data_IF_414216388313
#
_entry.id   IF_414216388313
#
_cell.length_a   1.000
_cell.length_b   1.000
_cell.length_c   1.000
_cell.angle_alpha   90.00
_cell.angle_beta   90.00
_cell.angle_gamma   90.00
#
_symmetry.space_group_name_H-M   'P 1'
#
loop_
_entity.id
_entity.type
_entity.pdbx_description
1 polymer ?
#
# COMPACT_ATOMS: atom_id res chain seq x y z
N UNK A 1 7.15 12.43 -9.97
CA UNK A 1 5.82 11.07 -9.89
C UNK A 1 6.48 10.32 -8.35
N UNK A 2 7.61 9.93 -8.36
CA UNK A 2 8.22 9.23 -7.18
C UNK A 2 8.99 10.45 -5.96
N UNK A 3 8.58 11.28 -6.34
CA UNK A 3 9.08 12.28 -5.26
C UNK A 3 7.80 12.81 -4.42
N UNK A 4 6.97 12.12 -4.73
CA UNK A 4 5.18 12.65 -4.23
C UNK A 4 5.49 12.21 -2.51
N UNK A 5 4.98 13.03 -1.39
CA UNK A 5 5.26 12.95 0.07
C UNK A 5 4.35 11.78 0.33
N UNK A 6 3.12 11.49 -0.99
CA UNK A 6 2.38 10.38 -0.03
C UNK A 6 3.10 8.68 -0.28
N UNK A 7 4.22 8.93 -1.17
CA UNK A 7 4.85 7.66 -1.52
C UNK A 7 5.99 7.49 0.22
N UNK A 8 6.51 8.64 0.48
CA UNK A 8 7.54 8.70 2.02
C UNK A 8 6.20 8.34 2.89
N UNK A 9 4.84 8.66 2.75
CA UNK A 9 4.12 8.64 3.79
C UNK A 9 3.57 7.06 4.44
N UNK A 10 3.40 6.34 3.19
CA UNK A 10 2.89 4.37 2.78
C UNK A 10 4.07 4.08 3.49
N UNK A 11 5.43 3.81 2.63
CA UNK A 11 6.10 3.28 3.09
C UNK A 11 6.89 3.63 4.71
N UNK A 12 7.10 4.90 5.07
CA UNK A 12 7.61 4.75 6.33
C UNK A 12 6.73 4.15 7.76
N UNK A 13 5.09 4.42 7.36
CA UNK A 13 4.69 3.79 8.05
C UNK A 13 4.33 1.82 7.84
N UNK A 14 4.01 1.71 6.87
CA UNK A 14 4.21 0.41 6.61
C UNK A 14 5.92 -0.58 7.23
N UNK A 15 6.23 0.33 6.80
CA UNK A 15 7.70 -0.56 7.45
C UNK A 15 7.88 -0.78 8.89
N UNK A 16 7.43 0.35 9.85
CA UNK A 16 7.21 0.90 11.12
C UNK A 16 6.26 -0.21 11.64
N UNK A 17 5.19 -0.55 10.83
CA UNK A 17 4.31 -1.30 11.30
C UNK A 17 4.85 -2.90 10.71
N UNK A 18 5.50 -2.85 10.43
CA UNK A 18 6.50 -4.16 9.67
C UNK A 18 7.43 -4.67 10.95
N UNK A 19 8.14 -3.84 11.09
CA UNK A 19 8.92 -3.55 12.65
C UNK A 19 8.73 -3.90 13.76
N UNK A 20 7.47 -3.58 14.10
CA UNK A 20 6.61 -3.87 15.31
C UNK A 20 6.17 -5.14 15.09
N UNK A 21 5.69 -5.19 14.36
CA UNK A 21 4.74 -7.15 13.96
C UNK A 21 6.09 -7.79 13.84
N UNK A 22 7.54 -7.90 13.15
CA UNK A 22 7.99 -9.15 13.39
C UNK A 22 8.92 -9.14 14.81
N UNK A 23 9.08 -7.87 15.65
CA UNK A 23 9.64 -7.95 16.63
C UNK A 23 8.87 -8.77 17.77
N UNK A 24 7.33 -8.34 17.64
CA UNK A 24 6.49 -8.92 18.20
C UNK A 24 6.84 -10.65 18.12
N UNK A 25 6.68 -11.04 17.06
CA UNK A 25 6.68 -12.93 16.82
C UNK A 25 8.47 -12.72 17.20
N UNK A 26 9.32 -12.28 17.06
CA UNK A 26 10.99 -12.68 17.70
C UNK A 26 10.79 -12.92 19.09
N UNK A 27 10.22 -11.76 19.46
CA UNK A 27 10.44 -11.88 21.02
C UNK A 27 9.11 -12.76 21.74
N UNK A 28 8.07 -13.47 21.09
CA UNK A 28 7.09 -14.45 21.14
C UNK A 28 7.53 -15.30 21.45
N UNK A 29 8.70 -15.88 20.20
CA UNK A 29 9.66 -16.85 19.85
C UNK A 29 10.45 -17.50 21.11
N UNK A 30 10.90 -16.27 21.35
CA UNK A 30 11.85 -16.32 22.33
C UNK A 30 11.82 -16.24 23.81
N UNK A 31 10.09 -16.87 24.17
CA UNK A 31 9.33 -16.94 25.44
C UNK A 31 9.57 -15.59 26.25
N UNK A 32 9.95 -14.53 26.00
CA UNK A 32 10.26 -13.38 26.56
C UNK A 32 9.67 -11.88 25.57
N UNK A 33 8.58 -11.60 25.85
CA UNK A 33 8.11 -10.23 25.61
C UNK A 33 7.97 -8.85 26.27
N UNK A 34 8.94 -8.02 25.91
CA UNK A 34 9.00 -6.83 25.96
C UNK A 34 7.67 -5.98 26.22
N UNK A 35 7.51 -5.35 27.28
CA UNK A 35 6.02 -4.74 27.35
C UNK A 35 5.63 -3.66 26.09
N UNK A 36 6.67 -3.16 26.07
CA UNK A 36 7.03 -1.92 24.77
C UNK A 36 6.64 -2.32 23.74
N UNK A 37 6.78 -3.64 23.04
CA UNK A 37 6.72 -4.00 22.15
C UNK A 37 4.89 -4.96 21.57
N UNK A 38 4.73 -4.98 23.32
CA UNK A 38 3.29 -5.25 22.86
C UNK A 38 2.31 -4.23 23.06
N UNK A 39 2.76 -3.12 23.49
CA UNK A 39 2.11 -1.82 23.84
C UNK A 39 2.00 -1.10 22.49
N UNK A 40 3.13 -1.16 21.81
CA UNK A 40 3.48 -0.53 20.58
C UNK A 40 2.54 -1.37 19.13
N UNK A 41 2.50 -2.83 19.42
CA UNK A 41 1.49 -3.49 18.56
C UNK A 41 0.20 -3.10 18.32
N UNK A 42 -0.24 -2.82 19.65
CA UNK A 42 -1.96 -2.12 19.67
C UNK A 42 -2.27 -0.78 19.48
N UNK A 43 -1.17 -0.16 19.69
CA UNK A 43 -1.53 1.32 20.09
C UNK A 43 -0.95 1.99 18.45
N UNK A 44 0.28 1.37 17.74
CA UNK A 44 0.74 1.99 16.48
C UNK A 44 -0.50 1.73 15.24
N UNK A 45 -1.07 0.02 15.39
CA UNK A 45 -2.02 -0.11 14.73
C UNK A 45 -3.06 0.16 14.48
N UNK A 46 -3.76 1.24 15.63
CA UNK A 46 -4.51 1.85 15.22
C UNK A 46 -4.60 3.45 14.21
N UNK A 47 -3.03 4.04 14.03
CA UNK A 47 -2.99 5.29 13.82
C UNK A 47 -1.87 5.28 12.54
N UNK A 48 -0.99 4.16 12.34
CA UNK A 48 -0.62 3.67 11.12
C UNK A 48 -1.12 3.14 10.18
N UNK A 49 -2.73 2.12 10.45
CA UNK A 49 -3.18 1.58 9.33
C UNK A 49 -3.73 1.89 8.44
N UNK A 50 -4.70 3.22 9.30
CA UNK A 50 -5.67 3.91 8.63
C UNK A 50 -4.43 5.11 7.80
N UNK A 51 -3.57 5.76 8.20
CA UNK A 51 -2.52 6.36 7.98
C UNK A 51 -1.84 5.78 6.58
N UNK A 52 -0.99 4.49 6.10
CA UNK A 52 -0.79 3.05 5.37
C UNK A 52 -1.54 3.39 4.24
N UNK A 53 -2.88 2.94 4.62
CA UNK A 53 -4.07 3.12 3.36
C UNK A 53 -4.53 4.08 2.25
N UNK A 54 -4.47 5.37 3.54
CA UNK A 54 -4.31 6.82 3.03
C UNK A 54 -3.33 7.44 2.20
N UNK A 55 -1.78 7.07 2.50
CA UNK A 55 -0.72 6.94 1.56
C UNK A 55 -0.64 6.10 0.40
N UNK A 56 -1.17 4.96 0.38
CA UNK A 56 -1.07 4.06 -0.54
C UNK A 56 -2.09 4.74 -2.15
N UNK A 57 -3.32 4.94 -1.58
CA UNK A 57 -4.62 5.02 -1.64
C UNK A 57 -4.25 7.04 -2.69
N UNK A 58 -3.69 7.79 -2.05
CA UNK A 58 -3.25 8.86 -2.47
C UNK A 58 -1.56 8.95 -3.44
N UNK A 59 -0.78 7.63 -3.41
CA UNK A 59 0.28 7.32 -3.95
C UNK A 59 -0.67 6.86 -5.72
N UNK A 60 -1.64 5.73 -5.50
CA UNK A 60 -2.66 5.46 -6.73
C UNK A 60 -3.10 6.41 -7.33
N UNK A 61 -4.06 7.75 -6.52
CA UNK A 61 -4.55 8.88 -7.15
C UNK A 61 -3.67 9.62 -7.93
N UNK A 62 -1.89 10.04 -7.22
CA UNK A 62 -1.15 10.81 -8.29
C UNK A 62 -0.82 10.18 -9.47
N UNK A 63 -0.41 8.59 -9.41
CA UNK A 63 0.22 8.39 -10.19
C UNK A 63 -1.34 8.06 -11.82
N UNK A 64 -2.47 7.91 -11.62
CA UNK A 64 -3.88 8.40 -12.43
C UNK A 64 -3.80 9.18 -13.58
N UNK A 65 -3.14 9.57 -13.54
CA UNK A 65 -3.12 10.63 -14.67
C UNK A 65 -2.31 10.95 -15.43
N UNK A 66 -0.73 10.20 -14.88
CA UNK A 66 0.48 9.57 -15.93
C UNK A 66 0.31 8.19 -16.28
N UNK A 67 -0.76 7.03 -15.85
CA UNK A 67 -0.81 6.02 -16.26
C UNK A 67 -1.81 6.46 -17.24
N UNK A 68 -3.23 7.21 -17.30
CA UNK A 68 -4.13 7.63 -18.63
C UNK A 68 -2.96 8.10 -19.19
N UNK A 69 -2.21 8.89 -19.45
CA UNK A 69 -1.24 9.48 -20.60
C UNK A 69 -0.23 8.44 -21.37
N UNK A 70 0.28 8.04 -20.53
CA UNK A 70 1.09 6.81 -21.48
C UNK A 70 0.74 5.44 -21.59
N UNK A 71 -0.43 4.82 -21.17
CA UNK A 71 -1.06 3.74 -21.33
C UNK A 71 -0.03 2.53 -20.91
N UNK A 72 0.87 3.07 -20.17
CA UNK A 72 1.33 1.40 -19.52
C UNK A 72 0.96 0.36 -19.28
N UNK A 73 0.92 -0.66 -19.36
CA UNK A 73 0.88 -1.62 -18.97
C UNK A 73 -0.65 -2.19 -19.17
N UNK A 74 -1.70 -1.15 -20.86
CA UNK A 74 -2.53 -1.40 -20.92
C UNK A 74 -2.75 -2.18 -22.56
N UNK A 75 -3.08 -3.30 -22.24
CA UNK A 75 -3.53 -3.97 -23.97
C UNK A 75 -4.40 -3.44 -24.64
N UNK A 76 -4.54 -2.68 -25.65
CA UNK A 76 -5.33 -2.00 -26.69
C UNK A 76 -5.69 -2.97 -27.72
N UNK A 77 -6.61 -3.25 -28.28
CA UNK A 77 -6.79 -3.45 -29.42
C UNK A 77 -6.15 -2.75 -31.13
N UNK A 78 -6.17 -3.45 -31.99
CA UNK A 78 -5.58 -5.00 -32.07
C UNK A 78 -4.62 -5.76 -31.60
N UNK A 79 -4.64 -6.82 -31.23
CA UNK A 79 -3.49 -7.63 -30.54
C UNK A 79 -3.85 -9.50 -30.77
N UNK A 80 -3.36 -10.06 -31.06
CA UNK A 80 -3.55 -11.38 -31.37
C UNK A 80 -4.05 -12.04 -30.48
N UNK A 81 -4.36 -11.94 -29.21
CA UNK A 81 -5.35 -12.88 -28.23
C UNK A 81 -7.00 -11.99 -28.19
N UNK A 82 -7.16 -10.93 -29.07
CA UNK A 82 -8.45 -10.51 -28.89
C UNK A 82 -8.69 -10.09 -27.98
N UNK A 83 -8.15 -9.44 -26.56
CA UNK A 83 -8.27 -9.09 -25.03
C UNK A 83 -7.90 -7.75 -24.91
N UNK A 84 -8.65 -6.95 -24.49
CA UNK A 84 -8.39 -5.56 -24.05
C UNK A 84 -8.16 -5.83 -23.02
N UNK A 85 -7.34 -5.15 -21.96
CA UNK A 85 -6.88 -4.79 -20.85
C UNK A 85 -6.38 -3.51 -21.02
N UNK A 86 -6.98 -2.46 -19.64
CA UNK A 86 -7.13 -0.98 -18.97
C UNK A 86 -6.30 -0.74 -17.61
N UNK A 87 -5.34 -0.78 -17.59
CA UNK A 87 -4.53 -0.70 -16.36
C UNK A 87 -4.99 0.38 -15.58
N UNK A 88 -5.42 1.48 -16.32
CA UNK A 88 -6.67 2.66 -15.51
C UNK A 88 -7.30 2.52 -14.76
N UNK A 89 -8.44 1.68 -15.33
CA UNK A 89 -9.65 1.18 -15.00
C UNK A 89 -9.57 0.17 -13.42
N UNK A 90 -8.06 -0.57 -14.05
CA UNK A 90 -7.88 -1.61 -13.08
C UNK A 90 -7.56 -0.78 -11.40
N UNK A 91 -6.94 -0.16 -11.91
CA UNK A 91 -6.33 1.01 -10.83
C UNK A 91 -7.57 1.49 -9.79
N UNK A 92 -8.90 2.19 -10.68
CA UNK A 92 -9.98 2.65 -9.89
C UNK A 92 -10.51 1.48 -8.94
N UNK A 93 -10.73 0.55 -9.42
CA UNK A 93 -10.88 -0.84 -9.16
C UNK A 93 -10.70 -1.22 -7.39
N UNK A 94 -9.50 -0.88 -7.91
CA UNK A 94 -8.56 -1.36 -6.87
C UNK A 94 -8.65 0.01 -5.59
N UNK A 95 -8.52 1.17 -6.06
CA UNK A 95 -8.60 2.25 -5.01
C UNK A 95 -10.33 1.99 -4.19
N UNK A 96 -11.03 1.37 -5.11
CA UNK A 96 -12.53 1.46 -4.48
C UNK A 96 -12.73 0.21 -3.25
N UNK A 97 -11.70 -0.64 -3.55
CA UNK A 97 -11.92 -2.39 -2.91
C UNK A 97 -11.01 -2.17 -1.31
N UNK A 98 -10.68 -0.88 -1.37
CA UNK A 98 -9.98 -0.78 0.21
C UNK A 98 -11.51 -0.11 0.63
N UNK A 99 -12.41 0.18 0.31
CA UNK A 99 -13.43 1.10 0.85
C UNK A 99 -14.69 -0.09 0.94
N UNK A 100 -15.25 -0.62 2.55
CA UNK A 100 -15.75 -1.80 2.66
C UNK A 100 -17.18 -1.19 2.73
#
# INVERSE_FOLDING_TARGET
IQNEESVILFLVVWTVTEITRYSFYTFNLLNHLPYFIKWARYNFFIILYPAGVAGELLTIYAALPYVKKTGMFSLRLPNKYNVSFDYYYFLIIVMFSYVP
#
